data_IF_747740096577
#
_entry.id   IF_747740096577
#
_cell.length_a   1.000
_cell.length_b   1.000
_cell.length_c   1.000
_cell.angle_alpha   90.00
_cell.angle_beta   90.00
_cell.angle_gamma   90.00
#
_symmetry.space_group_name_H-M   'P 1'
#
loop_
_entity.id
_entity.type
_entity.pdbx_description
1 polymer ?
#
# COMPACT_ATOMS: atom_id res chain seq x y z
N UNK A 1 -47.29 39.87 -47.50
CA UNK A 1 -47.54 40.71 -46.52
C UNK A 1 -48.56 41.89 -46.89
N UNK A 2 -49.44 41.21 -45.67
CA UNK A 2 -50.59 42.71 -45.54
C UNK A 2 -51.40 42.22 -44.14
N UNK A 3 -51.59 42.09 -43.27
CA UNK A 3 -52.30 42.10 -42.08
C UNK A 3 -52.01 42.28 -40.50
N UNK A 4 -51.26 43.52 -40.51
CA UNK A 4 -50.82 44.02 -39.12
C UNK A 4 -51.17 45.62 -39.20
N UNK A 5 -51.98 46.40 -39.82
CA UNK A 5 -52.13 47.89 -40.04
C UNK A 5 -53.34 48.23 -38.85
N UNK A 6 -54.20 47.69 -38.11
CA UNK A 6 -55.13 47.91 -37.20
C UNK A 6 -55.68 47.36 -35.90
N UNK A 7 -54.57 47.20 -35.17
CA UNK A 7 -54.77 46.47 -33.69
C UNK A 7 -53.84 47.90 -32.63
N UNK A 8 -54.56 48.61 -31.72
CA UNK A 8 -54.38 49.17 -30.98
C UNK A 8 -52.63 48.92 -30.38
N UNK A 9 -51.87 50.41 -30.73
CA UNK A 9 -50.36 50.67 -30.62
C UNK A 9 -49.91 49.48 -29.22
N UNK A 10 -50.67 49.49 -28.07
CA UNK A 10 -50.65 48.82 -26.73
C UNK A 10 -50.56 47.32 -27.10
N UNK A 11 -51.44 46.51 -27.90
CA UNK A 11 -51.39 45.47 -28.47
C UNK A 11 -50.29 44.81 -29.43
N UNK A 12 -49.61 45.76 -29.82
CA UNK A 12 -48.88 45.62 -30.89
C UNK A 12 -47.68 45.32 -30.04
N UNK A 13 -47.53 46.67 -29.08
CA UNK A 13 -45.85 46.43 -28.32
C UNK A 13 -46.27 45.29 -27.71
N UNK A 14 -47.40 44.77 -26.71
CA UNK A 14 -47.33 43.69 -25.64
C UNK A 14 -46.92 42.15 -26.59
N UNK A 15 -47.79 42.08 -27.48
CA UNK A 15 -46.43 40.75 -29.27
C UNK A 15 -45.23 40.77 -28.93
N UNK A 16 -44.57 42.15 -28.99
CA UNK A 16 -43.49 42.54 -29.26
C UNK A 16 -42.64 42.12 -27.90
N UNK A 17 -43.19 42.35 -26.92
CA UNK A 17 -42.62 41.73 -25.54
C UNK A 17 -42.25 40.45 -25.60
N UNK A 18 -43.16 39.56 -25.85
CA UNK A 18 -43.97 38.54 -25.42
C UNK A 18 -43.07 37.85 -26.01
N UNK A 19 -42.47 38.12 -27.86
CA UNK A 19 -41.83 37.74 -28.88
C UNK A 19 -40.19 37.67 -28.40
N UNK A 20 -39.97 39.29 -27.83
CA UNK A 20 -38.66 39.27 -27.04
C UNK A 20 -38.72 38.49 -26.09
N UNK A 21 -39.29 38.07 -24.61
CA UNK A 21 -39.05 37.08 -24.10
C UNK A 21 -38.58 36.05 -24.19
N UNK A 22 -39.55 35.46 -25.02
CA UNK A 22 -39.81 33.94 -25.74
C UNK A 22 -38.38 33.48 -26.43
N UNK A 23 -37.81 34.91 -27.24
CA UNK A 23 -36.45 34.72 -27.56
C UNK A 23 -35.19 34.80 -27.14
N UNK A 24 -35.40 35.23 -25.41
CA UNK A 24 -34.60 35.74 -25.17
C UNK A 24 -34.31 34.18 -24.05
N UNK A 25 -35.50 33.60 -23.96
CA UNK A 25 -35.62 32.05 -23.02
C UNK A 25 -34.87 31.15 -24.18
N UNK A 26 -35.06 30.88 -25.43
CA UNK A 26 -34.38 30.34 -26.44
C UNK A 26 -33.23 30.02 -26.79
N UNK A 27 -32.36 31.52 -26.64
CA UNK A 27 -31.35 31.66 -26.38
C UNK A 27 -30.47 31.05 -25.34
N UNK A 28 -31.33 31.01 -23.78
CA UNK A 28 -30.83 30.94 -22.42
C UNK A 28 -30.44 29.55 -22.77
N UNK A 29 -31.65 28.86 -23.24
CA UNK A 29 -31.82 27.23 -23.09
C UNK A 29 -30.72 26.95 -24.52
N UNK A 30 -30.59 27.23 -25.67
CA UNK A 30 -29.61 27.26 -26.61
C UNK A 30 -28.05 27.05 -25.74
N UNK A 31 -27.70 28.39 -24.79
CA UNK A 31 -26.44 28.19 -24.23
C UNK A 31 -26.02 27.21 -23.09
N UNK A 32 -27.09 27.12 -22.57
CA UNK A 32 -27.21 25.36 -21.21
C UNK A 32 -27.29 24.54 -22.05
N UNK A 33 -27.72 24.26 -23.31
CA UNK A 33 -27.43 22.88 -23.85
C UNK A 33 -25.83 22.74 -24.40
N UNK A 34 -25.57 23.78 -25.48
CA UNK A 34 -24.03 24.24 -25.56
C UNK A 34 -23.11 23.74 -24.11
N UNK A 35 -23.55 24.27 -23.17
CA UNK A 35 -22.46 24.49 -21.96
C UNK A 35 -22.77 22.50 -21.55
N UNK A 36 -23.54 22.09 -21.55
CA UNK A 36 -23.74 21.01 -21.61
C UNK A 36 -22.80 19.76 -21.94
N UNK A 37 -23.27 20.41 -23.75
CA UNK A 37 -22.38 19.36 -24.25
C UNK A 37 -21.04 19.34 -24.64
N UNK A 38 -20.61 20.58 -24.21
CA UNK A 38 -18.48 20.73 -23.73
C UNK A 38 -18.67 20.49 -22.38
N UNK A 39 -19.11 20.03 -21.58
CA UNK A 39 -18.91 19.50 -20.39
C UNK A 39 -18.98 18.07 -20.74
N UNK A 40 -20.22 17.75 -21.52
CA UNK A 40 -20.46 16.09 -22.05
C UNK A 40 -18.70 15.52 -22.60
N UNK A 41 -18.28 16.40 -23.82
CA UNK A 41 -17.13 16.27 -24.40
C UNK A 41 -15.92 16.50 -23.27
N UNK A 42 -15.59 17.05 -22.55
CA UNK A 42 -14.39 17.39 -21.59
C UNK A 42 -14.80 15.89 -20.84
N UNK A 43 -15.97 15.59 -19.84
CA UNK A 43 -15.59 14.41 -19.19
C UNK A 43 -15.71 12.79 -20.29
N UNK A 44 -16.26 13.40 -21.31
CA UNK A 44 -16.02 11.53 -22.33
C UNK A 44 -13.91 12.00 -22.84
N UNK A 45 -13.65 12.58 -23.35
CA UNK A 45 -12.02 13.11 -23.97
C UNK A 45 -10.97 13.34 -22.37
N UNK A 46 -11.58 13.90 -21.51
CA UNK A 46 -10.28 14.13 -20.68
C UNK A 46 -10.24 13.00 -19.74
N UNK A 47 -11.35 13.36 -18.96
CA UNK A 47 -11.66 12.64 -17.46
C UNK A 47 -11.82 10.74 -17.65
N UNK A 48 -12.41 10.57 -18.56
CA UNK A 48 -12.42 8.99 -18.93
C UNK A 48 -11.15 8.44 -19.54
N UNK A 49 -10.91 9.22 -20.09
CA UNK A 49 -9.39 8.40 -20.91
C UNK A 49 -8.43 9.10 -19.68
N UNK A 50 -8.34 9.48 -19.01
CA UNK A 50 -7.34 9.55 -17.37
C UNK A 50 -7.46 8.67 -16.68
N UNK A 51 -9.17 8.57 -16.11
CA UNK A 51 -9.01 7.42 -15.27
C UNK A 51 -8.67 6.30 -15.85
N UNK A 52 -9.38 5.80 -17.36
CA UNK A 52 -8.93 5.15 -17.68
C UNK A 52 -7.37 4.19 -17.65
N UNK A 53 -6.54 5.44 -17.85
CA UNK A 53 -5.41 5.60 -17.99
C UNK A 53 -4.54 5.16 -16.26
N UNK A 54 -5.23 5.54 -15.40
CA UNK A 54 -4.82 5.58 -14.08
C UNK A 54 -4.93 4.12 -13.65
N UNK A 55 -6.61 3.40 -14.09
CA UNK A 55 -6.62 2.08 -13.94
C UNK A 55 -5.74 1.12 -14.62
N UNK A 56 -5.40 1.32 -15.85
CA UNK A 56 -4.49 0.23 -16.18
C UNK A 56 -2.64 0.30 -16.10
N UNK A 57 -2.75 1.81 -15.07
CA UNK A 57 -1.37 1.70 -14.34
C UNK A 57 -1.64 0.92 -13.07
N UNK A 58 -2.28 1.06 -12.16
CA UNK A 58 -3.04 0.48 -10.88
C UNK A 58 -3.33 -1.44 -10.92
N UNK A 59 -3.82 -1.81 -12.18
CA UNK A 59 -4.10 -2.85 -12.99
C UNK A 59 -2.45 -3.43 -13.04
N UNK A 60 -1.49 -2.54 -14.08
CA UNK A 60 -0.28 -3.81 -14.24
C UNK A 60 0.85 -3.70 -12.85
N UNK A 61 0.33 -2.43 -11.68
CA UNK A 61 1.16 -2.58 -10.48
C UNK A 61 0.90 -3.54 -9.55
N UNK A 62 -0.30 -4.17 -9.87
CA UNK A 62 -1.16 -4.92 -8.82
C UNK A 62 -1.16 -6.33 -9.33
N UNK A 63 -0.37 -6.85 -10.43
CA UNK A 63 -0.22 -8.16 -11.17
C UNK A 63 0.77 -8.66 -10.03
N UNK A 64 0.43 -10.53 -10.31
CA UNK A 64 1.48 -10.68 -9.15
C UNK A 64 2.99 -10.63 -9.57
N UNK A 65 3.71 -10.47 -10.50
CA UNK A 65 4.91 -10.60 -10.83
C UNK A 65 5.18 -9.02 -10.47
N UNK A 66 4.88 -7.80 -10.53
CA UNK A 66 4.89 -6.85 -9.68
C UNK A 66 4.54 -6.65 -8.11
N UNK A 67 3.81 -7.41 -7.65
CA UNK A 67 3.96 -7.79 -6.22
C UNK A 67 5.32 -7.73 -4.98
N UNK A 68 5.20 -6.87 -3.91
CA UNK A 68 6.17 -7.21 -3.35
C UNK A 68 5.96 -6.63 -1.87
N UNK A 69 5.71 -8.31 -1.27
CA UNK A 69 5.34 -8.40 -0.15
C UNK A 69 5.93 -7.74 1.04
N UNK A 70 7.63 -7.35 0.83
CA UNK A 70 8.34 -6.32 1.88
C UNK A 70 9.35 -5.97 1.07
N UNK A 71 9.17 -4.67 1.52
CA UNK A 71 10.54 -3.34 1.11
C UNK A 71 11.70 -3.48 2.76
N UNK A 72 12.88 -3.18 2.40
CA UNK A 72 13.48 -2.79 3.55
C UNK A 72 13.85 -1.53 3.42
N UNK A 73 13.40 -0.94 4.58
CA UNK A 73 13.40 0.76 4.41
C UNK A 73 14.13 1.53 5.26
N UNK A 74 15.20 0.56 5.23
CA UNK A 74 16.01 0.56 6.14
C UNK A 74 17.45 -0.25 6.32
N UNK A 75 18.38 0.05 7.50
CA UNK A 75 19.69 -0.61 7.51
C UNK A 75 19.50 -1.94 8.49
N UNK A 76 19.31 -3.03 7.87
CA UNK A 76 19.18 -4.38 8.44
C UNK A 76 19.63 -4.54 9.66
N UNK A 77 19.40 -4.21 10.97
CA UNK A 77 20.58 -4.48 12.34
C UNK A 77 20.57 -6.00 12.51
N UNK A 78 22.23 -6.39 11.71
CA UNK A 78 22.50 -7.50 12.55
C UNK A 78 23.10 -7.48 13.68
N UNK A 79 23.04 -8.52 14.39
CA UNK A 79 23.67 -8.89 15.33
C UNK A 79 24.74 -9.25 15.44
N UNK A 80 25.86 -8.23 15.00
CA UNK A 80 27.23 -9.01 15.10
C UNK A 80 27.57 -10.51 15.96
N UNK A 81 27.09 -10.18 16.89
CA UNK A 81 27.39 -11.44 17.95
C UNK A 81 26.41 -12.44 17.90
N UNK A 82 25.84 -13.24 16.95
CA UNK A 82 25.20 -14.11 17.11
C UNK A 82 25.03 -15.37 18.49
N UNK A 83 24.10 -16.16 18.79
CA UNK A 83 24.44 -17.18 19.79
C UNK A 83 25.64 -18.40 19.81
N UNK A 84 26.39 -17.80 19.54
CA UNK A 84 27.74 -18.66 19.10
C UNK A 84 28.11 -19.63 20.52
N UNK A 85 28.10 -21.12 20.51
CA UNK A 85 29.24 -21.89 21.68
C UNK A 85 29.91 -20.82 22.05
N UNK A 86 30.25 -20.39 23.22
CA UNK A 86 31.48 -20.03 23.84
C UNK A 86 32.39 -21.35 24.17
N UNK A 87 33.19 -20.99 23.03
CA UNK A 87 34.36 -22.03 22.80
C UNK A 87 35.19 -22.33 23.76
N UNK A 88 35.99 -20.83 24.94
CA UNK A 88 36.51 -20.89 25.42
C UNK A 88 35.78 -21.44 27.00
N UNK A 89 34.81 -21.03 27.02
CA UNK A 89 33.84 -21.74 27.93
C UNK A 89 33.74 -23.35 28.42
N UNK A 90 33.76 -24.14 26.96
CA UNK A 90 33.63 -25.20 26.46
C UNK A 90 35.28 -26.12 26.79
N UNK A 91 36.09 -25.28 26.64
CA UNK A 91 37.04 -25.90 26.55
C UNK A 91 38.22 -25.83 28.08
N UNK A 92 37.76 -24.71 28.58
CA UNK A 92 37.93 -24.83 30.35
C UNK A 92 37.22 -25.32 31.17
N UNK A 93 36.18 -26.04 31.36
CA UNK A 93 34.95 -26.25 31.78
C UNK A 93 35.04 -28.10 31.50
N UNK A 94 36.05 -28.22 30.57
CA UNK A 94 36.25 -29.69 29.94
C UNK A 94 37.58 -30.29 30.85
N UNK A 95 38.54 -29.09 30.82
CA UNK A 95 39.42 -29.29 31.16
C UNK A 95 39.23 -29.52 33.08
N UNK A 96 38.85 -28.86 33.52
CA UNK A 96 38.41 -28.61 35.29
C UNK A 96 37.92 -29.96 35.49
N UNK A 97 36.74 -30.32 34.95
CA UNK A 97 35.91 -31.82 34.66
C UNK A 97 36.81 -32.94 35.14
N UNK A 98 37.86 -33.00 33.74
CA UNK A 98 38.50 -33.86 33.39
C UNK A 98 39.74 -34.22 34.67
N UNK A 99 40.03 -32.89 35.17
CA UNK A 99 41.13 -32.96 36.48
C UNK A 99 40.25 -33.74 37.36
N UNK A 100 38.92 -32.79 38.20
CA UNK A 100 38.41 -33.34 39.21
C UNK A 100 38.25 -34.94 39.35
N UNK A 101 38.29 -35.68 37.66
CA UNK A 101 37.75 -36.69 37.87
C UNK A 101 38.90 -37.61 37.31
N UNK A 102 40.27 -37.70 37.15
CA UNK A 102 41.46 -38.16 37.15
C UNK A 102 41.78 -38.34 38.52
N UNK A 103 41.17 -37.21 39.70
CA UNK A 103 41.70 -37.58 41.16
C UNK A 103 40.94 -38.65 41.70
N UNK A 104 39.63 -38.25 41.23
CA UNK A 104 38.36 -39.29 41.73
C UNK A 104 38.97 -40.64 41.17
N UNK A 105 39.46 -40.96 39.75
CA UNK A 105 40.08 -42.47 39.72
C UNK A 105 40.72 -43.21 40.57
N UNK A 106 42.11 -42.38 40.81
CA UNK A 106 43.13 -43.00 42.07
C UNK A 106 42.19 -42.96 42.94
N UNK A 107 41.73 -42.35 43.84
CA UNK A 107 40.98 -42.82 45.46
C UNK A 107 40.27 -44.09 45.18
N UNK A 108 39.03 -43.86 43.72
CA UNK A 108 38.04 -45.07 43.51
C UNK A 108 39.48 -47.10 43.67
N UNK A 109 40.55 -46.50 42.71
CA UNK A 109 41.70 -47.50 42.37
C UNK A 109 41.49 -47.91 43.93
N UNK A 110 42.73 -47.20 44.98
CA UNK A 110 42.77 -47.60 45.93
C UNK A 110 41.76 -47.70 46.75
N UNK A 111 40.39 -47.40 47.05
CA UNK A 111 39.42 -48.02 48.06
C UNK A 111 39.54 -49.52 47.02
N UNK A 112 39.32 -50.07 46.56
CA UNK A 112 38.97 -51.36 45.70
C UNK A 112 40.26 -52.00 46.05
N UNK A 113 41.27 -51.85 45.99
CA UNK A 113 42.36 -52.85 46.44
C UNK A 113 42.40 -52.61 47.95
N UNK A 114 42.20 -51.58 48.66
CA UNK A 114 42.18 -51.80 50.34
C UNK A 114 40.87 -52.78 50.38
N UNK A 115 40.00 -53.14 50.06
CA UNK A 115 39.01 -53.86 50.16
C UNK A 115 38.87 -55.47 49.70
N UNK A 116 39.98 -55.48 48.83
CA UNK A 116 40.43 -56.69 48.31
C UNK A 116 41.84 -57.40 49.12
N UNK A 117 42.28 -56.28 49.77
CA UNK A 117 43.49 -56.47 50.95
C UNK A 117 43.10 -57.09 52.15
N UNK A 118 41.94 -56.70 52.26
CA UNK A 118 41.45 -57.04 53.88
C UNK A 118 40.48 -58.30 53.71
N UNK A 119 40.23 -59.02 52.74
CA UNK A 119 39.26 -60.03 52.02
C UNK A 119 40.57 -61.58 52.17
N UNK A 120 41.96 -61.29 51.70
CA UNK A 120 43.11 -62.16 51.86
C UNK A 120 43.45 -62.33 53.17
#
# INVERSE_FOLDING_TARGET
MKKIENTNPSLSALKLMEKRDLTSFIIKLNTQLMDMRDKKSELSTTAINSLKKEKAIVSSLLLSHNYKNTQIVGEIMTNDFPVKPKKKLMVVVSFVTAFILSIFIVFFLNFIRDEKQKRV
#
